data_IF_851775833275
#
_entry.id   IF_851775833275
#
_cell.length_a   1.000
_cell.length_b   1.000
_cell.length_c   1.000
_cell.angle_alpha   90.00
_cell.angle_beta   90.00
_cell.angle_gamma   90.00
#
_symmetry.space_group_name_H-M   'P 1'
#
loop_
_entity.id
_entity.type
_entity.pdbx_description
1 polymer ?
#
# COMPACT_ATOMS: atom_id res chain seq x y z
N UNK A 1 -21.07 6.69 2.10
CA UNK A 1 -21.45 6.88 0.68
C UNK A 1 -20.42 8.11 0.15
N UNK A 2 -20.51 9.37 0.63
CA UNK A 2 -20.09 10.75 0.03
C UNK A 2 -19.01 10.90 -0.03
N UNK A 3 -17.63 10.18 0.82
CA UNK A 3 -16.41 10.04 0.74
C UNK A 3 -15.68 8.96 -0.09
N UNK A 4 -16.93 8.02 -0.68
CA UNK A 4 -16.70 7.09 -1.89
C UNK A 4 -16.46 7.54 -2.92
N UNK A 5 -17.57 8.17 -3.33
CA UNK A 5 -18.07 9.10 -4.59
C UNK A 5 -17.03 9.96 -4.79
N UNK A 6 -16.47 11.14 -4.14
CA UNK A 6 -15.37 11.89 -3.93
C UNK A 6 -14.38 11.55 -4.24
N UNK A 7 -13.46 10.42 -3.47
CA UNK A 7 -12.11 9.46 -3.86
C UNK A 7 -12.62 9.25 -5.26
N UNK A 8 -13.54 8.89 -5.50
CA UNK A 8 -13.64 7.73 -7.30
C UNK A 8 -13.84 9.07 -8.32
N UNK A 9 -14.16 10.15 -7.67
CA UNK A 9 -14.32 11.18 -8.55
C UNK A 9 -12.75 12.23 -8.88
N UNK A 10 -12.33 12.40 -7.84
CA UNK A 10 -10.87 13.18 -8.08
C UNK A 10 -9.56 11.75 -8.54
N UNK A 11 -9.89 10.80 -8.31
CA UNK A 11 -8.84 9.85 -8.63
C UNK A 11 -9.02 9.35 -9.99
N UNK A 12 -10.79 9.59 -10.82
CA UNK A 12 -10.80 9.71 -11.79
C UNK A 12 -10.36 11.06 -12.68
N UNK A 13 -10.67 11.76 -12.49
CA UNK A 13 -10.20 12.93 -13.04
C UNK A 13 -8.16 12.83 -13.07
N UNK A 14 -7.55 12.89 -12.03
CA UNK A 14 -5.91 12.47 -11.80
C UNK A 14 -5.64 11.40 -12.52
N UNK A 15 -6.42 10.48 -12.80
CA UNK A 15 -5.96 9.43 -14.13
C UNK A 15 -6.38 9.74 -15.36
N UNK A 16 -7.54 10.52 -15.57
CA UNK A 16 -7.84 11.20 -17.14
C UNK A 16 -7.09 12.16 -17.33
N UNK A 17 -6.00 13.11 -16.20
CA UNK A 17 -5.20 14.17 -16.91
C UNK A 17 -3.27 13.30 -16.79
N UNK A 18 -3.35 12.25 -16.14
CA UNK A 18 -1.99 11.67 -16.11
C UNK A 18 -1.25 10.19 -16.80
N UNK A 19 -2.82 9.74 -16.75
CA UNK A 19 -2.41 7.92 -16.98
C UNK A 19 -3.08 7.39 -18.06
N UNK A 20 -4.40 7.88 -18.06
CA UNK A 20 -5.32 7.20 -19.29
C UNK A 20 -4.61 7.28 -20.41
N UNK A 21 -4.97 6.00 -21.58
CA UNK A 21 -3.92 5.50 -22.66
C UNK A 21 -4.76 6.74 -23.76
N UNK A 22 -5.79 6.97 -23.51
CA UNK A 22 -6.65 7.25 -24.78
C UNK A 22 -6.62 9.16 -24.17
N UNK A 23 -7.11 9.00 -23.34
CA UNK A 23 -7.63 10.85 -22.92
C UNK A 23 -6.34 11.46 -21.98
N UNK A 24 -5.21 11.24 -21.68
CA UNK A 24 -4.19 11.93 -20.77
C UNK A 24 -3.94 12.71 -21.82
N UNK A 25 -3.42 13.97 -20.76
CA UNK A 25 -2.70 15.14 -20.98
C UNK A 25 -1.25 15.30 -21.78
N UNK A 26 -0.98 13.95 -19.68
CA UNK A 26 0.64 13.92 -19.61
C UNK A 26 1.01 12.66 -20.49
N UNK A 27 0.11 11.70 -20.31
CA UNK A 27 0.56 10.04 -20.77
C UNK A 27 1.93 9.67 -19.85
N UNK A 28 2.02 9.53 -18.49
CA UNK A 28 2.42 9.11 -17.60
C UNK A 28 2.55 7.73 -17.20
N UNK A 29 1.74 6.86 -17.93
CA UNK A 29 1.82 5.35 -17.47
C UNK A 29 2.30 4.76 -18.02
N UNK A 30 2.85 3.56 -17.28
CA UNK A 30 2.65 3.25 -16.08
C UNK A 30 3.01 3.67 -14.88
N UNK A 31 4.84 4.04 -15.38
CA UNK A 31 6.10 4.87 -15.10
C UNK A 31 5.89 6.12 -15.64
N UNK A 32 6.56 7.17 -15.40
CA UNK A 32 7.16 7.72 -13.68
C UNK A 32 5.40 7.52 -12.76
N UNK A 33 4.13 7.51 -13.13
CA UNK A 33 3.31 7.72 -12.40
C UNK A 33 3.34 7.03 -11.18
N UNK A 34 2.87 5.64 -11.66
CA UNK A 34 3.18 4.40 -10.47
C UNK A 34 4.37 4.95 -9.15
N UNK A 35 5.33 5.30 -9.90
CA UNK A 35 6.56 5.82 -8.49
C UNK A 35 6.04 6.98 -7.21
N UNK A 36 5.67 8.14 -8.44
CA UNK A 36 5.64 8.85 -7.70
C UNK A 36 4.39 8.84 -6.81
N UNK A 37 3.36 8.19 -7.35
CA UNK A 37 2.06 7.34 -6.41
C UNK A 37 2.33 6.64 -4.98
N UNK A 38 2.70 5.66 -5.46
CA UNK A 38 3.63 4.88 -3.71
C UNK A 38 4.34 5.78 -3.30
N UNK A 39 5.29 6.75 -3.65
CA UNK A 39 6.11 7.60 -2.84
C UNK A 39 5.20 8.51 -1.95
N UNK A 40 4.27 9.03 -2.89
CA UNK A 40 3.20 9.78 -1.87
C UNK A 40 2.42 9.15 -0.80
N UNK A 41 2.34 7.77 -1.18
CA UNK A 41 1.60 7.04 -0.17
C UNK A 41 2.81 6.74 1.27
N UNK A 42 3.67 6.81 0.99
CA UNK A 42 4.86 6.39 1.89
C UNK A 42 5.12 7.76 2.48
N UNK A 43 5.49 9.11 1.90
CA UNK A 43 5.48 9.94 2.60
C UNK A 43 4.50 10.33 3.44
N UNK A 44 2.69 10.06 3.30
CA UNK A 44 1.55 10.30 3.56
C UNK A 44 1.70 9.21 5.22
N UNK A 45 2.19 8.31 4.94
CA UNK A 45 2.76 7.53 6.26
C UNK A 45 3.55 7.88 7.42
N UNK A 46 4.56 8.70 6.67
CA UNK A 46 5.58 9.25 7.78
C UNK A 46 4.85 10.78 8.55
N UNK A 47 4.22 11.49 7.46
CA UNK A 47 3.58 12.83 8.06
C UNK A 47 2.33 12.40 9.13
N UNK A 48 1.73 11.63 8.45
CA UNK A 48 -0.06 10.74 9.21
C UNK A 48 0.55 10.18 10.29
N UNK A 49 1.14 9.03 10.06
CA UNK A 49 1.35 7.91 11.30
C UNK A 49 2.35 7.73 11.96
N UNK A 50 3.54 7.91 11.36
CA UNK A 50 4.59 8.37 12.27
C UNK A 50 4.77 9.32 12.98
N UNK A 51 4.32 10.82 12.50
CA UNK A 51 4.60 11.60 13.49
C UNK A 51 3.69 12.02 13.89
N UNK A 52 2.64 11.46 13.86
CA UNK A 52 0.70 11.63 14.40
C UNK A 52 0.33 13.26 13.78
N UNK A 53 0.93 13.67 12.42
CA UNK A 53 0.85 15.82 11.90
C UNK A 53 1.02 16.05 13.14
N UNK A 54 2.28 16.06 13.53
CA UNK A 54 2.93 16.75 14.20
C UNK A 54 4.13 18.25 14.03
N UNK A 55 4.03 19.44 13.98
CA UNK A 55 3.67 20.55 13.59
C UNK A 55 2.81 21.15 12.49
N UNK A 56 1.35 20.08 12.52
CA UNK A 56 0.16 21.04 11.97
C UNK A 56 -0.43 20.82 12.71
N UNK A 57 -0.54 20.66 13.55
CA UNK A 57 -1.35 20.72 14.60
C UNK A 57 -2.12 22.87 15.15
N UNK A 58 -0.93 23.29 14.69
CA UNK A 58 -1.36 24.81 14.70
C UNK A 58 -2.54 25.24 13.60
N UNK A 59 -2.55 24.69 13.00
CA UNK A 59 -3.46 24.86 11.73
C UNK A 59 -4.83 24.63 11.91
N UNK A 60 -6.13 25.45 11.56
CA UNK A 60 -7.07 25.16 11.30
C UNK A 60 -7.45 24.54 9.96
N UNK A 61 -8.31 23.95 9.92
CA UNK A 61 -9.37 23.23 8.60
C UNK A 61 -9.19 24.68 7.29
N UNK A 62 -9.43 24.53 6.43
CA UNK A 62 -8.61 23.54 5.51
C UNK A 62 -7.59 23.74 4.74
N UNK A 63 -6.64 24.87 5.84
CA UNK A 63 -5.41 25.30 5.72
C UNK A 63 -4.22 24.13 5.91
N UNK A 64 -5.02 23.47 7.17
CA UNK A 64 -3.47 22.02 7.72
C UNK A 64 -3.72 20.95 6.95
N UNK A 65 -5.09 21.04 6.27
CA UNK A 65 -4.95 20.17 4.85
C UNK A 65 -4.35 20.27 4.16
N UNK A 66 -4.47 21.46 3.31
CA UNK A 66 -3.34 21.84 2.12
C UNK A 66 -2.22 21.55 2.11
N UNK A 67 -1.46 22.69 3.30
CA UNK A 67 -0.09 22.17 3.86
C UNK A 67 0.44 20.93 3.63
N UNK A 68 -0.11 19.77 4.56
CA UNK A 68 0.25 18.43 4.73
C UNK A 68 0.28 17.94 3.69
N UNK A 69 -1.02 18.76 2.52
CA UNK A 69 -0.68 17.79 0.84
C UNK A 69 0.10 18.31 0.27
N UNK A 70 0.71 19.73 0.25
CA UNK A 70 2.28 20.45 -0.36
C UNK A 70 2.89 19.74 -0.29
N UNK A 71 3.27 19.65 0.82
CA UNK A 71 4.21 18.98 1.89
C UNK A 71 4.72 17.27 1.38
N UNK A 72 3.66 16.88 1.24
CA UNK A 72 3.40 15.68 0.77
C UNK A 72 4.10 15.37 -0.70
N UNK A 73 3.27 16.10 -1.48
CA UNK A 73 3.34 16.47 -3.02
C UNK A 73 4.84 16.71 -3.40
N UNK A 74 5.54 17.89 -2.29
CA UNK A 74 6.65 17.70 -2.27
C UNK A 74 7.79 17.28 -1.84
N UNK A 75 7.82 16.08 -1.33
CA UNK A 75 8.41 15.27 -0.33
C UNK A 75 8.29 14.04 -1.48
N UNK A 76 7.42 13.85 -2.36
CA UNK A 76 6.66 12.57 -3.06
C UNK A 76 7.22 12.36 -3.93
N UNK A 77 7.81 13.70 -4.67
CA UNK A 77 8.99 14.05 -6.19
C UNK A 77 10.47 13.87 -6.11
N UNK A 78 10.49 15.09 -4.82
CA UNK A 78 12.03 15.10 -4.36
C UNK A 78 12.30 13.71 -4.29
N UNK A 79 11.91 13.02 -3.36
CA UNK A 79 12.76 11.62 -2.39
C UNK A 79 13.05 10.33 -3.50
N UNK A 80 12.10 10.08 -4.60
CA UNK A 80 12.13 9.33 -5.83
C UNK A 80 13.16 10.12 -6.55
N UNK A 81 13.38 11.16 -7.12
CA UNK A 81 13.83 12.06 -8.04
C UNK A 81 15.11 12.23 -7.80
N UNK A 82 15.48 11.67 -6.38
CA UNK A 82 16.90 12.00 -5.70
C UNK A 82 17.45 10.40 -5.78
N UNK A 83 16.68 9.47 -5.33
CA UNK A 83 16.86 7.82 -5.92
C UNK A 83 17.03 7.77 -7.28
N UNK A 84 16.56 8.11 -8.44
CA UNK A 84 16.65 8.01 -9.76
C UNK A 84 17.70 8.50 -10.79
N UNK A 85 17.42 10.35 -10.61
CA UNK A 85 18.34 10.89 -10.79
C UNK A 85 19.64 11.26 -10.05
N UNK A 86 19.83 10.86 -8.74
CA UNK A 86 21.34 11.36 -8.25
C UNK A 86 21.32 9.99 -8.18
N UNK A 87 20.91 8.87 -7.26
CA UNK A 87 21.89 7.62 -7.09
C UNK A 87 21.90 7.15 -8.46
N UNK A 88 21.09 7.06 -9.20
CA UNK A 88 20.94 6.16 -10.35
C UNK A 88 22.01 6.61 -11.78
N UNK A 89 22.97 7.92 -10.92
CA UNK A 89 24.03 8.19 -11.35
C UNK A 89 25.25 6.90 -11.36
N UNK A 90 24.97 6.53 -9.69
CA UNK A 90 25.94 5.97 -9.29
C UNK A 90 25.80 4.42 -9.45
N UNK A 91 24.62 3.85 -9.80
CA UNK A 91 24.08 2.51 -9.73
C UNK A 91 22.72 2.35 -10.60
N UNK A 92 23.28 1.98 -12.09
CA UNK A 92 22.39 1.37 -13.39
C UNK A 92 21.34 0.56 -12.64
N UNK A 93 20.98 0.18 -11.54
CA UNK A 93 19.88 -0.86 -11.73
C UNK A 93 18.47 1.00 -10.86
N UNK A 94 19.08 2.28 -10.43
CA UNK A 94 18.28 2.99 -10.15
C UNK A 94 18.34 4.09 -11.07
N UNK A 95 18.82 3.88 -12.64
CA UNK A 95 18.66 4.81 -13.40
C UNK A 95 17.67 4.83 -13.86
N UNK A 96 17.31 6.54 -14.42
CA UNK A 96 15.95 6.70 -14.98
C UNK A 96 16.44 6.53 -16.70
N UNK A 97 17.63 5.89 -17.23
CA UNK A 97 17.40 5.65 -18.59
C UNK A 97 16.98 4.18 -18.25
N UNK A 98 16.42 3.95 -19.66
CA UNK A 98 15.47 2.61 -19.75
C UNK A 98 14.66 2.33 -19.02
N UNK A 99 14.51 3.43 -18.23
CA UNK A 99 13.27 3.18 -16.95
C UNK A 99 13.20 2.22 -16.00
N UNK A 100 14.13 1.31 -16.01
CA UNK A 100 14.02 0.82 -14.88
C UNK A 100 14.57 1.12 -13.13
N UNK A 101 15.17 1.95 -13.33
CA UNK A 101 15.14 2.71 -11.60
C UNK A 101 13.89 3.04 -11.71
N UNK A 102 12.93 3.03 -12.05
CA UNK A 102 11.31 3.66 -11.62
C UNK A 102 10.65 2.95 -10.94
N UNK A 103 11.02 1.44 -11.43
CA UNK A 103 10.31 0.18 -10.81
C UNK A 103 11.38 0.13 -9.34
N UNK A 104 12.38 -0.20 -9.86
CA UNK A 104 13.54 -0.36 -8.34
C UNK A 104 13.26 0.41 -7.53
N UNK A 105 12.97 1.92 -7.54
CA UNK A 105 12.47 2.80 -6.65
C UNK A 105 11.48 2.95 -6.16
N UNK A 106 10.05 2.26 -6.80
CA UNK A 106 8.48 2.28 -6.51
C UNK A 106 8.31 0.85 -5.56
N UNK A 107 9.63 -0.03 -5.67
CA UNK A 107 9.83 -0.88 -4.83
C UNK A 107 10.33 -1.20 -3.58
N UNK A 108 10.83 0.22 -3.05
CA UNK A 108 11.33 0.66 -1.99
C UNK A 108 10.51 0.61 -1.06
N UNK A 109 9.42 1.18 -1.80
CA UNK A 109 7.91 1.55 -1.02
C UNK A 109 7.42 0.16 -0.62
N UNK A 110 7.06 -0.80 -1.28
CA UNK A 110 6.54 -2.27 -1.17
C UNK A 110 7.07 -2.99 0.09
N UNK A 111 8.39 -2.66 0.73
CA UNK A 111 8.82 -2.81 2.07
C UNK A 111 8.59 -1.64 2.73
N UNK A 112 8.39 -0.36 2.63
CA UNK A 112 8.28 0.45 3.34
C UNK A 112 6.74 0.56 3.85
N UNK A 113 5.85 0.51 3.03
CA UNK A 113 4.44 0.32 3.81
C UNK A 113 4.25 -0.01 4.45
N UNK A 114 4.59 -1.85 5.04
CA UNK A 114 4.98 -2.76 6.08
C UNK A 114 5.68 -1.86 7.12
N UNK A 115 7.26 -1.92 6.81
CA UNK A 115 8.39 -1.64 8.00
C UNK A 115 7.76 -0.37 8.14
N UNK A 116 7.61 0.99 7.95
CA UNK A 116 6.87 2.37 8.82
C UNK A 116 5.24 1.62 9.24
N UNK A 117 4.80 1.09 8.62
CA UNK A 117 3.35 0.78 8.95
C UNK A 117 3.07 0.13 10.27
N UNK A 118 4.17 -1.26 10.71
CA UNK A 118 4.00 -2.16 11.53
C UNK A 118 4.57 -1.55 12.45
N UNK A 119 5.32 -0.32 12.63
CA UNK A 119 5.67 -0.08 13.97
C UNK A 119 4.67 1.29 14.51
N UNK A 120 4.54 1.99 13.23
CA UNK A 120 3.20 3.03 14.35
C UNK A 120 2.03 1.96 14.78
N UNK A 121 1.90 1.18 14.20
CA UNK A 121 0.61 0.32 14.22
C UNK A 121 0.56 -0.88 15.17
N UNK A 122 1.05 -2.08 14.48
CA UNK A 122 1.05 -3.52 15.12
C UNK A 122 1.72 -3.40 16.22
N UNK A 123 2.78 -2.74 16.29
CA UNK A 123 3.67 -2.74 17.47
C UNK A 123 3.51 -1.16 18.91
N UNK A 124 2.32 -0.59 17.88
CA UNK A 124 1.95 0.65 18.90
C UNK A 124 3.19 1.43 19.47
N UNK A 125 3.97 1.65 18.43
CA UNK A 125 4.79 2.44 18.64
C UNK A 125 6.28 2.10 19.67
N UNK A 126 6.30 0.51 20.07
CA UNK A 126 7.53 0.14 20.65
C UNK A 126 8.53 -0.03 19.61
N UNK A 127 9.98 0.08 20.81
CA UNK A 127 10.26 0.31 22.35
C UNK A 127 9.98 1.97 22.45
N UNK A 128 9.76 3.03 21.79
CA UNK A 128 10.10 3.98 21.37
C UNK A 128 9.09 4.73 22.40
N UNK A 129 7.55 4.27 21.95
CA UNK A 129 6.42 5.22 22.67
C UNK A 129 6.67 5.29 24.13
N UNK A 130 7.32 3.95 25.17
CA UNK A 130 7.91 3.57 26.52
C UNK A 130 8.62 4.19 27.25
N UNK A 131 9.71 5.14 25.88
CA UNK A 131 10.71 5.46 26.21
C UNK A 131 10.68 6.62 27.29
N UNK A 132 9.61 7.38 27.04
CA UNK A 132 9.75 8.67 27.49
C UNK A 132 9.77 9.56 26.92
N UNK A 133 10.21 8.98 25.76
CA UNK A 133 10.61 10.27 24.17
C UNK A 133 9.20 10.96 24.03
N UNK A 134 9.69 12.21 23.71
CA UNK A 134 8.60 12.75 23.42
C UNK A 134 8.20 12.58 22.10
N UNK A 135 6.26 13.07 21.61
CA UNK A 135 6.17 12.42 20.47
C UNK A 135 6.82 12.60 19.31
N UNK A 136 7.74 13.47 18.90
CA UNK A 136 8.43 13.88 17.78
C UNK A 136 9.70 13.17 17.68
N UNK A 137 10.31 12.82 18.74
CA UNK A 137 11.68 11.83 18.88
C UNK A 137 11.25 10.49 18.62
N UNK A 138 10.26 10.53 19.47
CA UNK A 138 9.55 8.64 19.40
C UNK A 138 9.20 8.43 17.71
N UNK A 139 8.19 9.19 17.29
CA UNK A 139 8.04 8.87 15.52
C UNK A 139 9.41 9.15 14.68
N UNK A 140 10.76 9.91 15.15
CA UNK A 140 11.52 9.68 14.78
C UNK A 140 12.91 8.71 14.41
N UNK A 141 12.29 8.31 15.80
CA UNK A 141 12.55 6.63 15.79
C UNK A 141 12.46 5.55 15.37
N UNK A 142 10.81 5.62 15.01
CA UNK A 142 10.40 4.84 14.50
C UNK A 142 10.45 4.88 12.78
N UNK A 143 10.81 6.08 12.68
CA UNK A 143 11.29 6.46 10.53
C UNK A 143 12.52 5.56 10.82
N UNK A 144 13.67 5.95 11.79
CA UNK A 144 15.02 5.51 11.60
C UNK A 144 14.72 4.16 11.33
N UNK A 145 14.05 3.57 12.37
CA UNK A 145 13.28 2.00 12.74
C UNK A 145 12.79 1.12 11.48
N UNK A 146 12.16 1.59 10.58
CA UNK A 146 11.45 1.62 9.55
C UNK A 146 12.49 2.07 8.46
N UNK A 147 13.47 2.89 8.19
CA UNK A 147 14.18 2.88 7.18
C UNK A 147 15.39 1.21 7.02
N UNK A 148 15.61 0.79 8.63
CA UNK A 148 16.71 -0.27 8.73
C UNK A 148 15.59 -1.49 8.11
N UNK A 149 14.45 -1.56 8.44
CA UNK A 149 13.10 -3.11 8.19
C UNK A 149 13.47 -3.06 6.70
N UNK A 150 12.95 -1.85 5.85
CA UNK A 150 12.67 -1.59 4.64
C UNK A 150 13.90 -1.63 3.87
N UNK A 151 15.04 -1.03 4.09
CA UNK A 151 16.32 -1.49 4.03
C UNK A 151 16.98 -2.70 3.98
N UNK A 152 16.97 -3.67 5.15
CA UNK A 152 16.89 -5.13 5.37
C UNK A 152 16.25 -6.28 4.73
N UNK A 153 14.89 -5.32 4.24
CA UNK A 153 13.98 -6.27 3.16
C UNK A 153 14.03 -6.01 1.60
N UNK A 154 14.51 -4.89 1.39
CA UNK A 154 14.80 -4.45 0.26
C UNK A 154 16.32 -5.20 -0.26
N UNK A 155 17.04 -4.99 0.08
CA UNK A 155 18.82 -5.47 0.17
C UNK A 155 18.54 -7.22 0.07
N UNK A 156 17.47 -7.65 1.13
CA UNK A 156 17.64 -9.29 0.42
C UNK A 156 16.36 -9.81 -0.13
N UNK A 157 15.34 -8.79 -0.73
CA UNK A 157 14.16 -9.64 -1.70
C UNK A 157 14.31 -8.97 -2.66
N UNK A 158 14.35 -7.88 -2.98
CA UNK A 158 14.35 -6.88 -3.81
C UNK A 158 16.00 -6.65 -5.04
N UNK A 159 16.05 -6.10 -4.22
CA UNK A 159 17.94 -5.70 -5.30
C UNK A 159 18.78 -6.83 -5.86
N UNK A 160 18.58 -7.87 -5.28
CA UNK A 160 19.76 -9.10 -5.72
C UNK A 160 19.02 -9.61 -6.98
N UNK A 161 17.67 -9.46 -7.32
CA UNK A 161 16.79 -9.81 -8.68
C UNK A 161 17.00 -8.40 -9.75
N UNK A 162 17.35 -7.04 -9.54
CA UNK A 162 16.99 -5.96 -10.26
C UNK A 162 19.04 -5.39 -10.41
N UNK A 163 19.27 -6.05 -9.72
CA UNK A 163 20.92 -5.47 -9.55
C UNK A 163 21.63 -5.98 -10.49
N UNK A 164 22.07 -5.63 -11.75
CA UNK A 164 23.42 -6.22 -12.53
C UNK A 164 24.50 -6.95 -12.01
N UNK A 165 25.04 -6.59 -11.01
CA UNK A 165 26.00 -6.47 -10.37
C UNK A 165 25.72 -7.94 -9.66
N UNK A 166 24.68 -8.33 -8.98
CA UNK A 166 24.41 -9.80 -8.08
C UNK A 166 24.94 -10.65 -8.98
N UNK A 167 25.52 -11.77 -8.30
CA UNK A 167 25.28 -13.44 -8.63
C UNK A 167 23.77 -13.94 -8.40
N UNK A 168 23.41 -15.11 -9.40
CA UNK A 168 22.58 -15.33 -9.28
C UNK A 168 21.48 -16.13 -8.00
N UNK A 169 22.31 -16.83 -7.26
CA UNK A 169 22.71 -17.42 -6.28
C UNK A 169 22.47 -16.45 -4.92
N UNK A 170 22.23 -15.26 -5.40
CA UNK A 170 22.35 -14.01 -4.00
C UNK A 170 20.84 -14.19 -4.49
N UNK A 171 19.48 -14.40 -5.01
CA UNK A 171 18.69 -14.22 -5.34
C UNK A 171 17.74 -14.82 -4.46
N UNK A 172 17.17 -14.69 -2.86
CA UNK A 172 16.83 -15.48 -2.32
C UNK A 172 15.36 -16.04 -2.75
N UNK A 173 14.98 -14.69 -3.24
CA UNK A 173 13.16 -14.89 -3.77
C UNK A 173 13.05 -14.30 -5.46
N UNK A 174 12.32 -15.26 -6.58
CA UNK A 174 12.77 -14.25 -7.68
C UNK A 174 11.45 -13.12 -7.30
N UNK A 175 11.64 -12.23 -8.10
CA UNK A 175 11.08 -10.62 -7.81
C UNK A 175 9.21 -11.06 -7.81
N UNK A 176 8.87 -11.60 -9.15
CA UNK A 176 7.33 -11.80 -8.92
C UNK A 176 6.64 -12.27 -7.74
N UNK A 177 7.71 -13.35 -6.75
CA UNK A 177 7.20 -14.15 -5.52
C UNK A 177 7.46 -13.10 -4.84
N UNK A 178 9.14 -12.39 -4.86
CA UNK A 178 8.23 -11.44 -3.94
C UNK A 178 7.75 -10.62 -3.53
N UNK A 179 6.81 -9.67 -4.47
CA UNK A 179 6.34 -8.79 -4.89
C UNK A 179 4.60 -9.22 -4.61
N UNK A 180 4.37 -10.35 -4.94
CA UNK A 180 3.19 -10.87 -4.31
C UNK A 180 2.85 -11.52 -3.28
N UNK A 181 4.40 -11.90 -2.35
CA UNK A 181 4.37 -12.52 -1.16
C UNK A 181 4.41 -11.29 -0.03
N UNK A 182 5.02 -10.67 -0.20
CA UNK A 182 5.35 -9.36 0.50
C UNK A 182 3.94 -8.59 0.68
N UNK A 183 3.42 -8.29 -0.49
CA UNK A 183 2.03 -7.77 -0.41
C UNK A 183 0.81 -8.38 0.17
N UNK A 184 0.87 -9.76 0.31
CA UNK A 184 0.04 -11.13 1.34
C UNK A 184 0.51 -10.54 2.98
N UNK A 185 1.18 -10.19 2.82
CA UNK A 185 2.04 -9.83 4.33
C UNK A 185 1.92 -8.40 4.80
N UNK A 186 1.30 -7.74 3.72
CA UNK A 186 1.10 -6.26 3.95
C UNK A 186 -0.59 -6.51 4.31
N UNK A 187 -1.37 -7.52 3.54
CA UNK A 187 -3.07 -7.48 3.60
C UNK A 187 -3.25 -8.41 4.92
N UNK A 188 -2.31 -9.18 5.69
CA UNK A 188 -2.11 -9.86 6.42
C UNK A 188 -2.18 -9.10 8.24
N UNK A 189 -1.34 -8.25 7.58
CA UNK A 189 -1.11 -7.08 8.92
C UNK A 189 -1.96 -5.78 8.81
N UNK A 190 -2.65 -5.59 7.95
CA UNK A 190 -3.92 -4.78 8.03
C UNK A 190 -5.19 -5.25 8.08
N UNK A 191 -5.27 -6.52 8.24
CA UNK A 191 -6.63 -7.05 8.46
C UNK A 191 -6.57 -7.55 10.14
N UNK A 192 -5.06 -7.93 10.88
CA UNK A 192 -5.06 -7.94 11.63
C UNK A 192 -5.12 -7.01 12.82
N UNK A 193 -4.90 -5.78 12.65
CA UNK A 193 -4.59 -4.32 13.07
C UNK A 193 -6.00 -3.94 12.68
N UNK A 194 -6.49 -3.43 11.99
CA UNK A 194 -7.50 -2.75 11.18
C UNK A 194 -8.56 -3.28 11.96
N UNK A 195 -9.19 -4.29 11.48
CA UNK A 195 -10.27 -5.19 11.59
C UNK A 195 -10.29 -6.14 13.01
N UNK A 196 -9.29 -6.57 13.41
CA UNK A 196 -8.87 -7.91 14.16
C UNK A 196 -8.57 -7.33 15.38
N UNK A 197 -8.46 -5.44 15.59
CA UNK A 197 -7.95 -5.16 16.75
C UNK A 197 -6.78 -5.71 17.13
N UNK A 198 -5.27 -5.72 16.68
CA UNK A 198 -4.49 -6.60 16.29
C UNK A 198 -4.59 -8.00 16.94
N UNK A 199 -5.58 -8.85 17.39
CA UNK A 199 -5.59 -9.98 17.64
C UNK A 199 -5.28 -10.99 16.38
N UNK A 200 -4.77 -12.31 16.83
CA UNK A 200 -4.36 -12.80 18.20
C UNK A 200 -3.06 -12.06 18.92
N UNK A 201 -2.55 -11.43 18.55
CA UNK A 201 -1.04 -10.23 19.06
C UNK A 201 -1.32 -9.93 20.25
N UNK A 202 -2.62 -9.04 20.43
CA UNK A 202 -2.64 -8.27 21.85
C UNK A 202 -3.57 -8.96 22.41
N UNK A 203 -3.59 -10.74 22.46
CA UNK A 203 -3.57 -11.00 23.62
C UNK A 203 -2.36 -11.62 24.62
N UNK A 204 -1.67 -11.15 24.16
CA UNK A 204 0.19 -11.34 24.73
C UNK A 204 0.10 -9.80 25.65
N UNK A 205 0.00 -10.21 26.81
CA UNK A 205 -0.13 -9.14 28.02
C UNK A 205 0.99 -7.88 27.98
N UNK A 206 2.07 -8.67 28.15
CA UNK A 206 3.56 -7.54 27.45
C UNK A 206 3.85 -6.71 26.20
N UNK A 207 3.90 -5.83 26.17
CA UNK A 207 4.05 -4.94 24.73
C UNK A 207 4.96 -5.50 23.91
N UNK A 208 6.16 -5.48 24.56
CA UNK A 208 7.29 -5.92 23.33
C UNK A 208 6.77 -7.40 22.99
N UNK A 209 6.22 -8.31 23.60
CA UNK A 209 5.97 -9.70 22.97
C UNK A 209 4.35 -9.58 21.74
N UNK A 210 4.04 -8.70 22.43
CA UNK A 210 2.88 -8.25 21.22
C UNK A 210 3.66 -7.96 20.21
N UNK A 211 4.43 -6.87 20.32
CA UNK A 211 5.13 -5.78 19.22
C UNK A 211 5.45 -7.14 18.59
N UNK A 212 6.60 -8.03 19.12
CA UNK A 212 7.36 -8.74 18.38
C UNK A 212 6.71 -9.92 17.57
N UNK A 213 5.83 -10.12 17.93
CA UNK A 213 4.55 -10.99 17.97
C UNK A 213 3.46 -10.77 16.54
N UNK A 214 3.34 -9.25 16.46
CA UNK A 214 3.00 -8.66 15.41
C UNK A 214 3.65 -8.68 14.26
N UNK A 215 5.01 -8.07 14.49
CA UNK A 215 5.96 -8.44 13.44
C UNK A 215 6.21 -9.34 12.59
N UNK A 216 6.18 -10.09 13.44
CA UNK A 216 6.84 -12.23 12.89
C UNK A 216 5.44 -12.34 12.93
N UNK A 217 4.53 -12.99 13.26
CA UNK A 217 3.08 -13.25 13.09
C UNK A 217 2.62 -12.89 11.88
N UNK A 218 2.50 -11.58 11.48
CA UNK A 218 2.25 -11.43 10.32
C UNK A 218 2.90 -11.50 8.99
N UNK A 219 3.74 -11.76 8.81
CA UNK A 219 5.20 -13.05 7.92
C UNK A 219 3.98 -14.26 7.97
N UNK A 220 4.38 -14.85 8.97
CA UNK A 220 3.84 -16.15 8.55
C UNK A 220 2.10 -16.38 8.20
N UNK A 221 1.76 -15.73 8.90
CA UNK A 221 0.14 -15.38 8.26
C UNK A 221 0.04 -14.99 7.31
N UNK A 222 0.73 -13.71 6.42
CA UNK A 222 1.14 -13.51 5.00
C UNK A 222 1.33 -14.77 4.22
N UNK A 223 2.45 -15.32 3.97
CA UNK A 223 2.86 -16.29 3.70
C UNK A 223 2.02 -17.50 3.56
N UNK A 224 1.11 -17.95 4.29
CA UNK A 224 -0.05 -18.67 4.29
C UNK A 224 -1.39 -17.99 3.40
N UNK A 225 -1.57 -16.82 3.15
CA UNK A 225 -2.21 -16.10 2.64
C UNK A 225 -2.24 -15.91 1.00
N UNK A 226 -0.68 -15.64 0.97
CA UNK A 226 0.05 -15.68 -0.53
C UNK A 226 -0.76 -16.93 -1.07
N UNK A 227 -0.44 -18.12 -0.41
CA UNK A 227 -0.95 -19.53 -1.18
C UNK A 227 -2.34 -19.54 -1.50
N UNK A 228 -3.40 -19.05 -0.57
CA UNK A 228 -4.81 -19.07 -0.67
C UNK A 228 -4.80 -17.75 -1.45
N UNK A 229 -3.75 -16.57 -1.64
CA UNK A 229 -4.38 -15.80 -2.90
C UNK A 229 -3.92 -16.17 -4.00
N UNK A 230 -2.64 -16.96 -4.68
CA UNK A 230 -2.44 -17.79 -5.70
C UNK A 230 -3.58 -18.73 -6.16
N UNK A 231 -3.71 -20.02 -4.84
CA UNK A 231 -4.91 -20.72 -5.28
C UNK A 231 -6.33 -20.45 -5.63
N UNK A 232 -7.06 -18.54 -5.08
CA UNK A 232 -7.83 -18.33 -5.27
C UNK A 232 -7.64 -17.88 -6.93
N UNK A 233 -6.90 -16.81 -7.04
CA UNK A 233 -6.86 -16.34 -8.27
C UNK A 233 -6.41 -17.33 -9.89
N UNK A 234 -5.35 -18.45 -9.09
CA UNK A 234 -5.46 -19.56 -10.19
C UNK A 234 -6.69 -20.17 -10.72
N UNK A 235 -7.40 -20.74 -9.50
CA UNK A 235 -9.12 -21.23 -10.19
C UNK A 235 -9.87 -21.05 -10.47
N UNK A 236 -9.89 -19.79 -9.52
CA UNK A 236 -11.47 -19.03 -9.73
C UNK A 236 -11.75 -18.07 -10.10
N UNK A 237 -10.56 -16.57 -10.01
CA UNK A 237 -10.61 -15.63 -10.49
C UNK A 237 -9.83 -15.01 -11.34
N UNK A 238 -9.05 -15.73 -12.16
CA UNK A 238 -8.49 -15.65 -13.42
C UNK A 238 -8.82 -16.28 -14.47
N UNK A 239 -8.92 -16.28 -15.63
CA UNK A 239 -9.56 -17.15 -16.71
C UNK A 239 -7.70 -17.99 -17.34
N UNK A 240 -7.84 -19.54 -17.26
CA UNK A 240 -6.85 -20.13 -18.00
C UNK A 240 -5.71 -19.59 -18.99
N UNK A 241 -6.68 -18.77 -19.63
CA UNK A 241 -5.77 -18.16 -21.42
C UNK A 241 -4.86 -16.72 -20.40
N UNK A 242 -5.19 -16.06 -19.77
CA UNK A 242 -5.22 -15.00 -18.80
C UNK A 242 -4.04 -15.29 -18.15
N UNK A 243 -3.90 -16.28 -17.45
CA UNK A 243 -2.53 -17.00 -16.90
C UNK A 243 -1.99 -17.53 -17.21
N UNK A 244 -2.07 -18.13 -18.70
CA UNK A 244 -1.06 -18.48 -19.54
C UNK A 244 -0.08 -17.43 -20.42
N UNK A 245 -1.19 -16.76 -20.31
CA UNK A 245 -0.41 -15.09 -20.85
C UNK A 245 0.54 -14.21 -20.09
N UNK A 246 -0.38 -14.36 -18.80
CA UNK A 246 0.58 -13.86 -17.67
C UNK A 246 1.62 -14.10 -17.24
N UNK A 247 2.13 -15.63 -17.81
CA UNK A 247 3.17 -16.06 -17.42
C UNK A 247 3.40 -16.48 -15.96
N UNK A 248 5.13 -16.05 -16.24
CA UNK A 248 6.57 -15.87 -15.15
C UNK A 248 6.08 -14.81 -14.10
N UNK A 249 5.17 -13.76 -14.49
CA UNK A 249 4.44 -12.64 -13.76
C UNK A 249 3.26 -13.36 -12.84
N UNK A 250 3.18 -14.46 -13.21
CA UNK A 250 1.72 -14.76 -11.97
C UNK A 250 2.18 -14.45 -10.43
N UNK A 251 2.85 -15.10 -9.97
CA UNK A 251 3.12 -15.01 -8.49
C UNK A 251 3.49 -13.52 -7.84
N UNK A 252 2.97 -12.68 -9.08
CA UNK A 252 3.09 -11.14 -8.22
C UNK A 252 1.34 -10.88 -8.23
N UNK A 253 0.93 -11.52 -8.86
CA UNK A 253 -0.37 -11.02 -8.70
C UNK A 253 -1.82 -11.09 -7.56
N UNK A 254 -1.24 -11.81 -6.34
CA UNK A 254 -1.48 -11.65 -5.25
C UNK A 254 -1.21 -10.20 -4.48
N UNK A 255 -0.59 -9.82 -5.24
CA UNK A 255 -0.55 -8.54 -4.65
C UNK A 255 -1.37 -7.54 -5.18
N UNK A 256 -1.97 -7.70 -6.83
CA UNK A 256 -3.10 -6.93 -7.00
C UNK A 256 -4.45 -7.33 -7.17
N UNK A 257 -5.12 -8.55 -6.41
CA UNK A 257 -5.80 -8.69 -5.50
C UNK A 257 -5.66 -7.88 -4.12
N UNK A 258 -4.63 -7.99 -3.27
CA UNK A 258 -4.20 -7.85 -2.26
C UNK A 258 -4.66 -6.21 -1.87
N UNK A 259 -4.54 -5.49 -2.84
CA UNK A 259 -4.68 -3.92 -2.91
C UNK A 259 -6.23 -3.89 -2.65
N UNK A 260 -7.05 -4.24 -3.48
CA UNK A 260 -8.31 -4.09 -3.67
C UNK A 260 -8.64 -4.96 -1.98
N UNK A 261 -8.25 -5.64 -2.05
CA UNK A 261 -8.46 -5.81 0.13
C UNK A 261 -8.11 -4.71 1.20
N UNK A 262 -7.06 -4.42 0.77
CA UNK A 262 -6.04 -3.69 1.74
C UNK A 262 -6.84 -2.25 1.17
N UNK A 263 -7.60 -1.85 0.35
CA UNK A 263 -8.45 -0.59 0.11
C UNK A 263 -9.76 -0.49 0.88
N UNK A 264 -10.30 -1.84 0.45
CA UNK A 264 -11.62 -2.18 1.88
C UNK A 264 -11.49 -1.65 3.27
N UNK A 265 -10.18 -2.65 3.59
CA UNK A 265 -9.96 -2.72 4.86
C UNK A 265 -9.47 -1.27 5.38
N UNK A 266 -8.65 -0.46 4.53
CA UNK A 266 -8.64 1.14 5.06
C UNK A 266 -10.12 1.64 5.01
N UNK A 267 -10.34 1.95 4.05
CA UNK A 267 -11.79 2.03 3.87
C UNK A 267 -13.11 2.22 5.32
N UNK A 268 -13.22 0.60 4.81
CA UNK A 268 -13.87 -0.04 6.45
C UNK A 268 -13.57 0.87 7.55
N UNK A 269 -12.44 0.55 7.90
CA UNK A 269 -12.01 1.16 9.45
C UNK A 269 -11.68 2.67 9.73
N UNK A 270 -11.53 3.27 8.40
CA UNK A 270 -11.29 4.76 8.53
C UNK A 270 -12.32 5.43 7.94
N UNK A 271 -13.51 5.13 7.02
CA UNK A 271 -14.12 5.93 6.52
C UNK A 271 -15.74 5.17 6.96
N UNK A 272 -16.23 3.70 7.09
CA UNK A 272 -17.43 3.17 7.75
C UNK A 272 -17.48 3.27 9.19
N UNK A 273 -16.87 3.93 10.20
CA UNK A 273 -16.74 3.89 11.38
C UNK A 273 -16.39 2.20 11.67
N UNK A 274 -15.74 1.01 10.82
CA UNK A 274 -15.41 -0.19 11.07
C UNK A 274 -16.64 -0.84 12.06
N UNK A 275 -17.85 -0.44 11.20
CA UNK A 275 -19.34 -1.28 11.32
C UNK A 275 -19.37 -2.92 11.12
N UNK A 276 -19.90 -3.38 12.04
CA UNK A 276 -20.57 -3.08 13.33
C UNK A 276 -19.80 -3.60 14.75
N UNK A 277 -20.69 -2.53 15.32
CA UNK A 277 -20.08 -2.19 16.74
C UNK A 277 -20.74 -2.78 17.61
N UNK A 278 -22.13 -3.30 16.96
CA UNK A 278 -23.50 -3.79 18.25
C UNK A 278 -23.31 -5.54 18.77
N UNK A 279 -22.67 -5.86 18.07
CA UNK A 279 -22.31 -7.33 18.54
C UNK A 279 -21.12 -7.03 19.76
N UNK A 280 -21.20 -9.13 19.70
CA UNK A 280 -19.77 -9.45 20.98
C UNK A 280 -18.40 -9.50 19.61
N UNK A 281 -17.41 -9.01 20.59
CA UNK A 281 -16.09 -8.74 19.28
C UNK A 281 -15.72 -9.75 18.36
N UNK A 282 -15.78 -11.25 18.70
CA UNK A 282 -15.22 -12.05 17.84
C UNK A 282 -16.41 -12.00 16.58
N UNK A 283 -18.27 -11.82 16.65
CA UNK A 283 -18.48 -11.80 15.73
C UNK A 283 -18.22 -10.87 14.85
N UNK A 284 -18.20 -9.56 15.57
CA UNK A 284 -18.11 -8.22 15.06
C UNK A 284 -16.61 -7.95 13.81
N UNK A 285 -15.98 -9.12 14.49
CA UNK A 285 -14.28 -8.94 13.70
C UNK A 285 -15.06 -9.89 12.53
N UNK A 286 -15.35 -11.12 12.23
CA UNK A 286 -15.71 -12.33 11.54
C UNK A 286 -16.43 -11.40 10.27
N UNK A 287 -17.46 -10.94 10.97
CA UNK A 287 -18.72 -9.60 9.78
C UNK A 287 -17.47 -8.64 9.38
N UNK A 288 -16.95 -8.10 9.74
CA UNK A 288 -15.66 -7.35 9.10
C UNK A 288 -14.88 -7.48 7.80
N UNK A 289 -14.27 -8.74 9.05
CA UNK A 289 -13.54 -9.39 7.53
C UNK A 289 -14.46 -10.25 6.55
N UNK A 290 -15.03 -11.00 6.85
CA UNK A 290 -15.91 -11.42 5.79
C UNK A 290 -16.52 -10.47 4.31
N UNK A 291 -16.95 -8.92 5.32
CA UNK A 291 -17.37 -7.68 4.49
C UNK A 291 -16.48 -7.61 3.27
N UNK A 292 -15.15 -7.33 4.04
CA UNK A 292 -14.43 -6.00 3.66
C UNK A 292 -13.58 -7.24 2.38
N UNK A 293 -13.12 -8.42 2.87
CA UNK A 293 -12.87 -9.14 1.79
C UNK A 293 -13.47 -9.73 0.84
N UNK A 294 -14.59 -10.05 1.02
CA UNK A 294 -16.07 -10.21 -0.08
C UNK A 294 -16.01 -8.84 -1.19
N UNK A 295 -15.81 -7.74 -0.35
CA UNK A 295 -15.67 -6.77 -1.44
C UNK A 295 -14.56 -6.45 -2.19
N UNK A 296 -13.55 -6.86 -1.45
CA UNK A 296 -12.09 -6.86 -2.09
C UNK A 296 -12.43 -7.82 -3.82
N UNK A 297 -12.68 -8.94 -3.14
CA UNK A 297 -12.94 -9.82 -4.26
C UNK A 297 -13.86 -9.37 -5.54
N UNK A 298 -14.97 -9.11 -4.80
CA UNK A 298 -16.10 -8.44 -5.88
C UNK A 298 -15.45 -7.33 -6.46
N UNK A 299 -15.34 -6.53 -6.11
CA UNK A 299 -14.42 -5.48 -6.98
C UNK A 299 -13.06 -5.73 -7.59
N UNK A 300 -11.79 -6.52 -7.46
CA UNK A 300 -11.64 -7.16 -8.78
C UNK A 300 -12.04 -7.95 -9.64
N UNK A 301 -12.90 -8.48 -9.32
CA UNK A 301 -13.65 -9.11 -10.63
C UNK A 301 -13.86 -7.92 -11.36
N UNK A 302 -14.65 -7.10 -10.78
CA UNK A 302 -15.97 -6.14 -11.63
C UNK A 302 -14.54 -5.14 -12.26
N UNK A 303 -13.37 -4.72 -11.78
CA UNK A 303 -12.40 -4.13 -11.88
C UNK A 303 -11.78 -4.74 -13.66
N UNK A 304 -11.32 -5.87 -13.00
CA UNK A 304 -10.34 -6.59 -13.97
C UNK A 304 -11.65 -7.21 -15.22
N UNK A 305 -12.96 -7.39 -15.34
CA UNK A 305 -13.24 -7.48 -16.01
C UNK A 305 -14.14 -6.59 -17.05
N UNK A 306 -14.44 -5.05 -16.85
CA UNK A 306 -14.87 -4.37 -17.10
C UNK A 306 -14.29 -3.13 -17.23
N UNK A 307 -14.49 -2.45 -15.55
CA UNK A 307 -14.31 -0.98 -15.39
C UNK A 307 -12.67 -0.77 -15.58
N UNK A 308 -11.66 -1.96 -15.60
CA UNK A 308 -10.27 -0.91 -16.54
C UNK A 308 -10.23 -0.97 -17.81
N UNK A 309 -10.88 -1.92 -18.30
CA UNK A 309 -10.96 -1.64 -20.03
C UNK A 309 -12.24 -0.67 -20.02
N UNK A 310 -13.00 -0.58 -20.08
CA UNK A 310 -14.37 0.31 -20.18
C UNK A 310 -14.13 1.92 -20.16
N UNK A 311 -13.43 1.94 -18.45
CA UNK A 311 -13.94 3.32 -18.33
C UNK A 311 -12.07 3.52 -18.04
N UNK A 312 -10.98 2.93 -17.33
CA UNK A 312 -10.11 3.36 -17.38
C UNK A 312 -9.10 3.50 -18.61
N UNK A 313 -9.51 2.65 -19.49
CA UNK A 313 -9.23 2.28 -21.22
C UNK A 313 -7.20 1.64 -20.81
N UNK A 314 -7.67 0.81 -20.32
CA UNK A 314 -6.23 -0.02 -19.72
C UNK A 314 -6.21 -1.01 -20.33
N UNK A 315 -4.88 -1.36 -20.99
CA UNK A 315 -5.07 -2.58 -21.93
C UNK A 315 -5.03 -4.24 -21.19
N UNK A 316 -6.26 -4.80 -22.13
CA UNK A 316 -6.51 -6.02 -21.99
C UNK A 316 -5.11 -7.01 -21.74
N UNK A 317 -5.26 -8.10 -21.05
CA UNK A 317 -4.72 -9.17 -21.07
C UNK A 317 -4.96 -10.02 -21.80
N UNK A 318 -6.23 -10.51 -22.21
CA UNK A 318 -6.63 -11.19 -22.87
C UNK A 318 -8.38 -10.25 -23.28
N UNK A 319 -9.02 -10.67 -23.89
CA UNK A 319 -10.57 -9.76 -24.27
C UNK A 319 -11.24 -10.19 -23.43
N UNK A 320 -11.56 -9.03 -22.26
CA UNK A 320 -12.68 -9.30 -21.49
C UNK A 320 -11.75 -9.46 -19.87
N UNK A 321 -10.77 -9.08 -20.18
CA UNK A 321 -9.30 -9.72 -18.54
C UNK A 321 -8.63 -8.92 -18.78
N UNK A 322 -8.14 -7.78 -17.91
CA UNK A 322 -6.84 -6.98 -17.87
C UNK A 322 -6.78 -6.02 -17.05
N UNK A 323 -5.86 -4.95 -17.14
CA UNK A 323 -5.64 -3.73 -16.15
C UNK A 323 -4.79 -3.52 -15.02
N UNK A 324 -4.43 -2.40 -14.83
CA UNK A 324 -3.32 -2.98 -13.31
C UNK A 324 -4.18 -2.40 -12.19
N UNK A 325 -4.68 -2.73 -11.41
CA UNK A 325 -5.30 -2.76 -10.38
C UNK A 325 -4.56 -2.23 -9.16
N UNK A 326 -3.28 -2.08 -8.97
CA UNK A 326 -2.32 -1.89 -7.87
C UNK A 326 -2.25 -0.40 -8.00
N UNK A 327 -1.99 0.19 -9.64
CA UNK A 327 -2.05 1.79 -9.57
C UNK A 327 -3.02 2.37 -9.40
N UNK A 328 -4.29 1.60 -9.79
CA UNK A 328 -5.48 2.49 -10.02
C UNK A 328 -5.92 2.75 -8.33
N UNK A 329 -5.48 1.28 -7.43
CA UNK A 329 -5.87 1.22 -6.23
C UNK A 329 -5.40 1.77 -5.48
N UNK A 330 -4.31 2.02 -5.70
CA UNK A 330 -2.79 3.01 -4.43
C UNK A 330 -3.50 4.55 -5.02
N UNK A 331 -3.75 4.56 -5.87
CA UNK A 331 -5.02 6.27 -6.21
C UNK A 331 -5.45 6.61 -5.32
N UNK A 332 -6.53 5.66 -5.68
CA UNK A 332 -7.91 5.70 -4.58
C UNK A 332 -7.26 5.75 -3.13
N UNK A 333 -6.29 4.84 -2.44
CA UNK A 333 -6.10 4.80 -1.15
C UNK A 333 -5.29 6.53 -1.07
N UNK A 334 -4.57 6.62 -1.95
CA UNK A 334 -3.66 8.19 -1.79
C UNK A 334 -4.85 9.38 -1.37
N UNK A 335 -5.64 9.07 -2.78
CA UNK A 335 -7.00 10.34 -2.50
C UNK A 335 -7.85 10.38 -1.03
N UNK A 336 -7.93 9.39 -1.03
CA UNK A 336 -8.67 8.67 0.43
C UNK A 336 -8.03 9.01 1.69
N UNK A 337 -6.80 8.84 1.73
CA UNK A 337 -5.84 9.32 3.04
C UNK A 337 -5.36 10.90 3.13
N UNK A 338 -5.47 11.33 1.52
CA UNK A 338 -5.12 12.97 1.68
C UNK A 338 -6.22 12.99 2.72
N UNK A 339 -7.65 12.88 2.23
CA UNK A 339 -8.58 13.32 3.06
C UNK A 339 -9.63 13.04 3.76
N UNK A 340 -9.05 12.15 4.39
CA UNK A 340 -9.64 11.25 5.61
C UNK A 340 -8.25 11.89 6.82
N UNK A 341 -7.51 11.99 6.55
CA UNK A 341 -6.35 12.05 7.55
C UNK A 341 -5.56 13.71 7.82
N UNK A 342 -5.40 14.36 6.85
CA UNK A 342 -5.16 14.83 6.25
C UNK A 342 -5.94 16.44 6.35
N UNK A 343 -7.27 16.27 5.72
CA UNK A 343 -8.86 17.13 5.90
C UNK A 343 -9.75 16.79 6.94
N UNK A 344 -9.64 15.62 7.52
CA UNK A 344 -10.40 14.97 8.56
C UNK A 344 -12.13 14.86 7.90
N UNK A 345 -12.28 14.38 7.14
CA UNK A 345 -13.49 14.49 6.09
C UNK A 345 -13.95 16.45 6.15
N UNK A 346 -13.26 17.45 5.81
CA UNK A 346 -13.77 18.67 6.00
C UNK A 346 -14.51 18.87 4.27
N UNK A 347 -15.87 19.57 4.95
CA UNK A 347 -16.55 19.62 4.01
C UNK A 347 -18.20 18.91 4.58
N UNK A 348 -17.85 17.49 4.93
CA UNK A 348 -18.58 16.62 5.22
C UNK A 348 -19.03 16.36 7.08
N UNK A 349 -20.60 16.44 7.32
CA UNK A 349 -20.79 16.17 8.88
C UNK A 349 -20.40 14.62 9.00
N UNK A 350 -19.74 14.88 10.53
CA UNK A 350 -19.22 13.81 10.65
C UNK A 350 -20.83 12.56 11.08
N UNK A 351 -21.72 13.22 10.95
CA UNK A 351 -22.71 12.04 11.38
C UNK A 351 -23.19 10.88 10.43
#
# INVERSE_FOLDING_TARGET
MAVFLIVHAISLGVWRLFVDSRLAVWKYSPQPFGMYLFWGILVLVFIGFNFNMAGFSALKQPVRGCVATVLTFALAFLLPATLVYGYGALDSAFSAVGGTGYGAVGLIVLIGFYGFGILATGMAGWPWSDSGLSPVLSGFAQLVSGCCLTGLGYFLLIYPSISTASAPHAILLPLPVAIGWFYSVIVAWLTTFLIFDNWPWSMLRRKSHMALAALVGNFLLGTALYGVHLALLRWVLIPPDAIEKIGEMFPSWPAQLGVWIAFWLIFWANVAGNWPNRFGMGTNRVIRAASCWSLGLISFVVYTRWFSAAVLHEAEIVPGFGGDPLTWVDLLNYVMLIYVVYFQFYGLSRK
#
